data_IF_259331911362
#
_entry.id   IF_259331911362
#
_cell.length_a   1.000
_cell.length_b   1.000
_cell.length_c   1.000
_cell.angle_alpha   90.00
_cell.angle_beta   90.00
_cell.angle_gamma   90.00
#
_symmetry.space_group_name_H-M   'P 1'
#
loop_
_entity.id
_entity.type
_entity.pdbx_description
1 polymer ?
#
# COMPACT_ATOMS: atom_id res chain seq x y z
N UNK A 1 -10.98 -11.91 -13.59
CA UNK A 1 -12.40 -12.38 -14.36
C UNK A 1 -12.75 -12.66 -13.27
N UNK A 2 -12.48 -13.91 -12.50
CA UNK A 2 -13.22 -14.45 -11.25
C UNK A 2 -13.47 -13.69 -9.47
N UNK A 3 -12.10 -12.87 -9.27
CA UNK A 3 -12.43 -12.08 -8.70
C UNK A 3 -13.86 -11.07 -8.61
N UNK A 4 -13.90 -10.48 -10.04
CA UNK A 4 -15.45 -9.58 -9.97
C UNK A 4 -16.28 -10.65 -10.00
N UNK A 5 -16.39 -11.51 -10.23
CA UNK A 5 -17.48 -12.67 -10.47
C UNK A 5 -18.08 -13.08 -8.89
N UNK A 6 -16.98 -13.21 -8.02
CA UNK A 6 -17.17 -13.73 -6.91
C UNK A 6 -17.51 -12.45 -5.62
N UNK A 7 -16.85 -11.06 -5.87
CA UNK A 7 -17.30 -10.21 -5.61
C UNK A 7 -18.30 -10.03 -4.99
N UNK A 8 -18.90 -9.47 -3.86
CA UNK A 8 -20.33 -9.01 -3.29
C UNK A 8 -20.44 -7.51 -3.67
N UNK A 9 -19.45 -7.23 -4.09
CA UNK A 9 -19.34 -5.16 -4.54
C UNK A 9 -18.71 -5.21 -5.46
N UNK A 10 -19.13 -5.74 -6.75
CA UNK A 10 -18.21 -5.78 -8.27
C UNK A 10 -17.84 -4.15 -8.69
N UNK A 11 -18.95 -3.36 -8.34
CA UNK A 11 -18.51 -1.99 -8.67
C UNK A 11 -17.04 -1.57 -7.87
N UNK A 12 -16.56 -1.72 -6.85
CA UNK A 12 -15.94 -1.49 -5.60
C UNK A 12 -14.51 -2.30 -6.39
N UNK A 13 -14.92 -3.73 -6.48
CA UNK A 13 -13.33 -4.64 -6.85
C UNK A 13 -13.50 -4.20 -8.42
N UNK A 14 -14.35 -3.82 -9.36
CA UNK A 14 -13.50 -3.11 -10.46
C UNK A 14 -12.63 -1.67 -10.29
N UNK A 15 -13.63 -0.34 -9.57
CA UNK A 15 -12.55 0.63 -8.96
C UNK A 15 -11.51 0.39 -8.34
N UNK A 16 -10.80 -1.12 -7.97
CA UNK A 16 -9.27 -1.37 -7.78
C UNK A 16 -8.26 -2.14 -8.87
N UNK A 17 -9.04 -1.73 -10.16
CA UNK A 17 -8.33 -1.51 -11.50
C UNK A 17 -8.46 -0.72 -12.31
N UNK A 18 -9.32 0.32 -11.77
CA UNK A 18 -9.31 1.79 -12.50
C UNK A 18 -7.78 2.48 -12.61
N UNK A 19 -7.81 3.41 -13.93
CA UNK A 19 -6.40 3.67 -14.43
C UNK A 19 -5.84 4.39 -13.72
N UNK A 20 -6.39 5.24 -12.76
CA UNK A 20 -5.32 5.97 -11.96
C UNK A 20 -5.25 4.93 -10.89
N UNK A 21 -5.80 4.41 -10.51
CA UNK A 21 -4.75 3.26 -9.35
C UNK A 21 -4.04 2.57 -9.61
N UNK A 22 -4.06 1.80 -11.46
CA UNK A 22 -3.04 0.94 -11.68
C UNK A 22 -1.54 1.80 -11.55
N UNK A 23 -1.94 3.28 -12.36
CA UNK A 23 -1.22 3.82 -12.81
C UNK A 23 -0.06 4.20 -11.28
N UNK A 24 -0.39 4.99 -10.47
CA UNK A 24 -0.36 5.38 -9.30
C UNK A 24 0.42 4.16 -8.18
N UNK A 25 0.09 2.66 -8.77
CA UNK A 25 0.24 1.50 -8.17
C UNK A 25 1.65 1.16 -8.98
N UNK A 26 1.74 1.04 -10.20
CA UNK A 26 3.01 1.14 -11.69
C UNK A 26 3.98 1.86 -11.24
N UNK A 27 3.89 3.37 -10.61
CA UNK A 27 4.69 4.29 -10.34
C UNK A 27 5.39 3.99 -9.08
N UNK A 28 5.04 3.41 -8.27
CA UNK A 28 5.20 2.83 -7.29
C UNK A 28 6.52 1.58 -7.16
N UNK A 29 6.29 0.59 -7.77
CA UNK A 29 6.64 -0.20 -7.85
C UNK A 29 7.73 -0.10 -8.68
N UNK A 30 7.72 0.68 -9.73
CA UNK A 30 9.17 1.27 -10.67
C UNK A 30 9.69 1.97 -10.04
N UNK A 31 9.28 2.37 -9.13
CA UNK A 31 10.65 3.19 -8.24
C UNK A 31 10.91 2.42 -7.18
N UNK A 32 10.22 1.43 -6.48
CA UNK A 32 10.92 0.76 -5.75
C UNK A 32 12.31 -0.42 -6.73
N UNK A 33 11.82 -0.76 -7.41
CA UNK A 33 12.71 -1.50 -8.37
C UNK A 33 13.79 -0.54 -8.80
N UNK A 34 14.13 0.28 -9.05
CA UNK A 34 15.03 1.45 -9.31
C UNK A 34 15.93 1.58 -7.94
N UNK A 35 15.13 1.43 -6.71
CA UNK A 35 15.71 2.09 -5.52
C UNK A 35 16.32 0.71 -4.43
N UNK A 36 16.08 -0.14 -4.81
CA UNK A 36 16.33 -1.77 -4.07
C UNK A 36 16.66 -3.09 -5.01
N UNK A 37 17.74 -3.51 -4.85
CA UNK A 37 18.25 -4.64 -5.30
C UNK A 37 17.72 -5.84 -4.05
N UNK A 38 16.07 -6.05 -3.97
CA UNK A 38 15.80 -6.08 -2.63
C UNK A 38 15.94 -7.66 -2.98
N UNK A 39 16.41 -9.10 -2.63
CA UNK A 39 16.14 -10.17 -2.68
C UNK A 39 15.53 -11.03 -1.43
N UNK A 40 14.86 -11.77 -1.69
CA UNK A 40 13.81 -12.44 -0.46
C UNK A 40 12.91 -11.28 0.41
N UNK A 41 12.69 -10.04 0.05
CA UNK A 41 11.92 -9.43 0.91
C UNK A 41 10.86 -10.04 1.34
N UNK A 42 10.37 -9.59 2.84
CA UNK A 42 9.06 -9.59 3.57
C UNK A 42 8.30 -7.97 3.41
N UNK A 43 7.40 -8.09 2.57
CA UNK A 43 6.75 -6.88 2.52
C UNK A 43 5.80 -7.19 3.53
N UNK A 44 4.99 -6.01 4.39
CA UNK A 44 3.78 -5.96 5.03
C UNK A 44 3.13 -4.71 4.11
N UNK A 45 1.83 -5.07 3.68
CA UNK A 45 0.79 -3.69 2.91
C UNK A 45 -0.14 -3.16 3.44
N UNK A 46 -0.09 -1.76 4.18
CA UNK A 46 -1.20 -1.49 5.22
C UNK A 46 -2.60 -1.07 4.26
N UNK A 47 -3.44 -0.89 4.47
CA UNK A 47 -4.69 -0.43 3.32
C UNK A 47 -4.54 -1.01 1.92
N UNK A 48 -3.91 -2.70 2.14
CA UNK A 48 -3.98 -3.51 1.15
C UNK A 48 -5.05 -3.70 0.07
N UNK A 49 -6.38 -3.36 0.63
CA UNK A 49 -7.31 -3.39 -0.55
C UNK A 49 -7.70 -4.85 -0.69
N UNK A 50 -8.57 -4.61 -2.48
CA UNK A 50 -8.20 -6.22 -3.17
C UNK A 50 -6.95 -6.89 -3.14
N UNK A 51 -5.99 -6.48 -2.63
CA UNK A 51 -4.24 -7.34 -3.15
C UNK A 51 -4.05 -6.65 -4.44
N UNK A 52 -4.39 -5.97 -5.35
CA UNK A 52 -3.75 -5.38 -6.53
C UNK A 52 -2.51 -5.14 -6.26
N UNK A 53 -1.82 -4.47 -5.80
CA UNK A 53 -0.19 -3.88 -5.44
C UNK A 53 0.15 -4.84 -5.33
N UNK A 54 0.11 -5.57 -4.12
CA UNK A 54 0.68 -7.45 -3.71
C UNK A 54 0.78 -8.23 -5.41
N UNK A 55 -0.01 -7.96 -6.47
CA UNK A 55 0.20 -8.96 -7.56
C UNK A 55 1.18 -8.15 -8.29
N UNK A 56 1.29 -6.88 -8.25
CA UNK A 56 2.20 -6.34 -9.44
C UNK A 56 3.41 -6.21 -8.75
N UNK A 57 3.68 -6.47 -7.48
CA UNK A 57 4.82 -6.76 -6.60
C UNK A 57 5.34 -8.07 -7.15
N UNK A 58 4.44 -9.15 -7.02
CA UNK A 58 4.83 -10.03 -7.13
C UNK A 58 5.36 -10.88 -8.79
N UNK A 59 5.13 -9.10 -10.06
CA UNK A 59 5.11 -9.58 -11.02
C UNK A 59 6.44 -8.74 -11.70
N UNK A 60 7.11 -8.35 -10.75
CA UNK A 60 7.77 -7.75 -10.32
C UNK A 60 9.62 -8.10 -10.79
N UNK A 61 10.47 -7.07 -10.99
CA UNK A 61 11.92 -7.62 -10.68
C UNK A 61 12.29 -7.50 -8.84
N UNK A 62 11.59 -7.13 -8.32
CA UNK A 62 11.64 -7.31 -6.49
C UNK A 62 12.13 -8.95 -6.40
N UNK A 63 12.77 -9.48 -5.56
CA UNK A 63 13.02 -10.63 -5.22
C UNK A 63 12.11 -10.76 -4.19
N UNK A 64 10.91 -11.16 -4.17
CA UNK A 64 10.09 -11.23 -2.79
C UNK A 64 9.89 -12.41 -2.32
N UNK A 65 10.10 -12.82 -0.89
CA UNK A 65 9.77 -13.83 0.06
C UNK A 65 8.04 -14.21 0.60
N UNK A 66 7.40 -13.19 0.51
CA UNK A 66 6.23 -13.30 1.53
C UNK A 66 5.97 -11.49 1.65
N UNK A 67 4.58 -11.31 0.98
CA UNK A 67 3.67 -10.40 1.19
C UNK A 67 2.44 -10.48 2.47
N UNK A 68 2.44 -10.11 3.16
CA UNK A 68 1.07 -9.68 3.96
C UNK A 68 0.62 -8.41 3.88
N UNK A 69 -0.56 -8.39 3.03
CA UNK A 69 -1.89 -7.53 2.51
C UNK A 69 -3.00 -7.28 3.83
N UNK A 70 -2.78 -6.42 4.81
CA UNK A 70 -3.42 -5.74 5.85
C UNK A 70 -4.54 -4.76 5.52
N UNK A 71 -5.66 -5.20 5.77
CA UNK A 71 -6.77 -4.50 5.35
C UNK A 71 -7.71 -4.30 6.82
N UNK A 72 -8.59 -3.03 7.03
CA UNK A 72 -9.63 -2.92 8.14
C UNK A 72 -11.15 -3.96 7.59
N UNK A 73 -10.96 -3.88 6.41
CA UNK A 73 -12.28 -4.14 5.21
C UNK A 73 -12.55 -5.93 5.13
N UNK A 74 -13.70 -6.11 5.93
CA UNK A 74 -13.60 -8.16 5.91
C UNK A 74 -14.03 -8.15 4.26
N UNK A 75 -14.95 -7.32 3.50
CA UNK A 75 -14.90 -7.33 2.18
C UNK A 75 -13.60 -7.64 1.17
N UNK A 76 -12.31 -7.51 1.46
CA UNK A 76 -11.30 -6.91 1.16
C UNK A 76 -10.28 -8.37 0.87
N UNK A 77 -10.61 -9.33 2.36
CA UNK A 77 -9.35 -10.29 1.95
C UNK A 77 -9.81 -11.15 1.17
N UNK A 78 -10.63 -12.12 0.90
CA UNK A 78 -11.08 -13.09 -0.20
C UNK A 78 -11.03 -12.65 -1.88
N UNK A 79 -11.44 -11.77 -1.65
CA UNK A 79 -10.61 -11.05 -3.11
C UNK A 79 -9.28 -10.82 -3.54
N UNK A 80 -8.94 -9.99 -2.16
CA UNK A 80 -7.12 -9.99 -2.78
C UNK A 80 -6.73 -11.61 -2.50
N UNK A 81 -6.88 -12.56 -1.69
CA UNK A 81 -6.74 -13.96 -1.98
C UNK A 81 -7.01 -14.78 -3.65
N UNK A 82 -8.08 -14.68 -3.79
CA UNK A 82 -8.53 -14.62 -5.24
C UNK A 82 -7.55 -14.11 -6.21
N UNK A 83 -7.12 -12.97 -6.05
CA UNK A 83 -6.68 -12.50 -7.13
C UNK A 83 -4.87 -12.87 -7.28
N UNK A 84 -4.39 -13.31 -5.65
CA UNK A 84 -3.04 -13.63 -5.58
C UNK A 84 -3.05 -15.36 -5.10
N UNK A 85 -4.15 -15.77 -5.79
CA UNK A 85 -4.02 -17.37 -5.43
C UNK A 85 -3.32 -18.39 -5.26
N UNK A 86 -2.19 -18.37 -6.48
CA UNK A 86 -1.13 -18.66 -6.83
C UNK A 86 -0.16 -18.63 -5.75
N UNK A 87 0.28 -17.27 -4.98
CA UNK A 87 1.16 -16.83 -4.40
C UNK A 87 0.30 -17.25 -2.74
N UNK A 88 -0.38 -17.33 -2.56
CA UNK A 88 -1.34 -17.78 -1.46
C UNK A 88 -1.21 -19.45 -1.14
N UNK A 89 -1.10 -20.52 -2.45
CA UNK A 89 -0.92 -21.68 -2.29
C UNK A 89 0.53 -22.12 -1.98
N UNK A 90 1.20 -20.91 -2.63
CA UNK A 90 2.99 -21.19 -2.29
C UNK A 90 3.44 -20.49 -1.47
N UNK A 91 2.10 -20.42 -0.36
CA UNK A 91 2.73 -19.53 1.19
C UNK A 91 3.67 -18.17 1.08
N UNK A 92 3.27 -17.89 0.27
CA UNK A 92 4.22 -16.40 -0.30
C UNK A 92 2.73 -14.90 0.00
N UNK A 93 1.36 -15.69 -0.18
CA UNK A 93 0.57 -14.49 0.23
C UNK A 93 -0.11 -14.61 1.55
N UNK A 94 -0.44 -13.47 2.06
CA UNK A 94 -1.16 -13.80 3.00
C UNK A 94 -2.21 -12.34 3.07
N UNK A 95 -3.45 -12.53 3.18
CA UNK A 95 -4.32 -11.46 3.12
C UNK A 95 -4.83 -11.37 5.03
N UNK A 96 -5.05 -10.54 5.47
CA UNK A 96 -5.55 -10.03 6.76
C UNK A 96 -6.13 -8.95 6.98
N UNK A 97 -7.44 -9.31 7.50
CA UNK A 97 -8.75 -8.33 7.76
C UNK A 97 -7.78 -7.67 9.53
N UNK A 98 -7.60 -6.50 9.37
CA UNK A 98 -6.71 -5.83 10.63
C UNK A 98 -7.29 -4.52 10.64
N UNK A 99 -7.10 -3.84 11.86
CA UNK A 99 -6.43 -2.22 11.70
C UNK A 99 -5.42 -2.26 11.73
N UNK A 100 -4.79 -1.33 10.83
CA UNK A 100 -3.01 -1.09 10.53
C UNK A 100 -2.30 -0.71 12.07
N UNK A 101 -3.17 0.16 12.57
CA UNK A 101 -2.98 0.88 13.52
C UNK A 101 -2.27 -0.12 15.05
N UNK A 102 -3.20 -1.45 14.98
CA UNK A 102 -3.06 -2.28 15.57
C UNK A 102 -2.66 -3.76 15.60
N UNK A 103 -2.69 -3.26 14.45
CA UNK A 103 -1.79 -4.87 13.20
C UNK A 103 -0.13 -5.29 14.33
N UNK A 104 -0.16 -6.40 14.92
CA UNK A 104 1.15 -7.08 15.80
C UNK A 104 1.95 -7.80 14.49
N UNK A 105 2.90 -7.53 13.91
CA UNK A 105 3.98 -8.53 12.95
C UNK A 105 4.51 -9.33 13.77
N UNK A 106 4.26 -10.93 12.93
CA UNK A 106 4.47 -11.67 13.34
C UNK A 106 5.98 -12.25 13.16
N UNK A 107 6.09 -11.41 12.03
CA UNK A 107 7.36 -11.29 11.40
C UNK A 107 8.11 -10.25 10.99
N UNK A 108 9.67 -10.13 11.17
CA UNK A 108 10.05 -8.37 10.92
C UNK A 108 10.11 -8.21 9.46
N UNK A 109 9.43 -6.98 8.93
CA UNK A 109 9.25 -7.03 7.42
C UNK A 109 10.80 -6.03 7.20
N UNK A 110 10.94 -6.79 5.90
CA UNK A 110 12.33 -5.90 5.44
C UNK A 110 11.33 -4.09 4.47
N UNK A 111 9.98 -4.36 4.25
CA UNK A 111 9.41 -3.01 3.62
C UNK A 111 8.11 -3.16 4.00
N UNK A 112 7.34 -1.83 4.70
CA UNK A 112 6.09 -1.26 5.19
C UNK A 112 5.60 -0.60 3.97
N UNK A 113 4.63 -0.94 3.32
CA UNK A 113 3.88 -0.50 2.41
C UNK A 113 2.57 0.26 2.81
N UNK A 114 2.17 1.51 2.73
CA UNK A 114 0.94 2.58 3.12
C UNK A 114 0.56 3.51 1.69
N UNK A 115 -0.08 2.76 1.21
CA UNK A 115 -0.98 3.74 0.21
C UNK A 115 -2.10 4.78 0.29
N UNK A 116 -2.69 4.50 1.37
CA UNK A 116 -3.77 4.82 1.97
C UNK A 116 -3.80 5.85 2.98
N UNK A 117 -2.78 6.60 3.20
CA UNK A 117 -2.74 7.99 3.70
C UNK A 117 -3.40 8.93 3.93
N UNK A 118 -4.07 8.96 2.82
CA UNK A 118 -5.18 9.96 2.59
C UNK A 118 -6.48 9.25 3.30
N UNK A 119 -6.71 8.26 3.69
CA UNK A 119 -7.90 7.51 5.02
C UNK A 119 -7.49 7.41 6.06
N UNK A 120 -6.82 8.08 6.48
CA UNK A 120 -6.42 7.68 8.26
C UNK A 120 -6.24 9.33 8.80
N UNK A 121 -6.48 9.49 10.01
CA UNK A 121 -6.22 10.50 10.76
C UNK A 121 -4.44 11.00 10.43
N UNK A 122 -4.29 12.16 11.01
CA UNK A 122 -2.61 12.23 11.45
C UNK A 122 -2.60 11.53 12.49
N UNK A 123 -3.77 11.50 13.20
CA UNK A 123 -3.47 11.17 14.76
C UNK A 123 -3.23 9.61 14.62
N UNK A 124 -4.09 8.73 14.13
CA UNK A 124 -3.69 7.55 13.68
C UNK A 124 -2.95 6.87 12.91
N UNK A 125 -1.91 7.74 11.99
CA UNK A 125 -0.85 7.53 11.24
C UNK A 125 -0.02 7.79 12.16
N UNK A 126 0.65 8.58 13.15
CA UNK A 126 1.03 8.22 14.48
C UNK A 126 1.51 7.53 14.99
N UNK A 127 0.52 6.72 15.64
CA UNK A 127 -0.36 5.33 15.97
C UNK A 127 0.62 4.47 15.52
N UNK A 128 0.63 4.40 14.19
CA UNK A 128 0.53 3.38 13.12
C UNK A 128 2.04 3.69 13.13
N UNK A 129 2.62 4.81 12.48
CA UNK A 129 4.08 4.89 12.64
C UNK A 129 4.74 4.75 14.08
N UNK A 130 4.55 4.38 15.08
CA UNK A 130 5.25 4.50 16.36
C UNK A 130 5.22 2.73 16.27
N UNK A 131 4.08 1.83 16.24
CA UNK A 131 3.76 0.68 15.87
C UNK A 131 4.82 -0.05 15.04
N UNK A 132 5.26 0.57 13.94
CA UNK A 132 5.81 0.02 13.06
C UNK A 132 7.76 -0.70 13.75
N UNK A 133 8.43 -1.67 13.43
CA UNK A 133 9.41 -2.09 13.97
C UNK A 133 10.85 -1.20 13.13
N UNK A 134 11.45 -1.24 14.28
CA UNK A 134 12.67 -0.40 13.70
C UNK A 134 13.65 -0.68 12.44
N UNK A 135 14.15 -0.13 11.93
CA UNK A 135 14.83 -1.02 10.53
C UNK A 135 14.12 -0.96 9.30
N UNK A 136 13.02 -1.19 9.39
CA UNK A 136 12.33 -1.31 7.64
C UNK A 136 12.05 -0.18 7.03
N UNK A 137 12.39 -0.47 5.77
CA UNK A 137 11.95 0.61 5.26
C UNK A 137 10.57 0.56 4.84
N UNK A 138 10.27 2.45 4.82
CA UNK A 138 8.66 2.67 4.93
C UNK A 138 8.57 3.51 3.19
N UNK A 139 7.39 3.24 2.67
CA UNK A 139 6.91 3.44 1.19
C UNK A 139 5.55 4.37 1.75
N UNK A 140 5.31 5.29 1.49
CA UNK A 140 3.89 6.20 1.85
C UNK A 140 3.44 6.84 0.50
N UNK A 141 2.25 6.73 0.35
CA UNK A 141 0.95 7.14 -0.55
C UNK A 141 0.50 8.09 0.04
N UNK A 142 -0.03 9.46 -0.81
CA UNK A 142 -1.08 10.58 -0.93
C UNK A 142 -0.90 11.01 -1.76
N UNK A 143 -2.28 11.64 -1.65
CA UNK A 143 -2.99 12.83 -2.76
C UNK A 143 -3.23 13.91 -2.12
N UNK A 144 -3.68 14.54 -3.03
CA UNK A 144 -4.42 16.24 -3.01
C UNK A 144 -5.70 16.30 -3.20
N UNK A 145 -6.44 14.85 -3.40
CA UNK A 145 -7.87 14.92 -4.15
C UNK A 145 -8.60 15.19 -2.90
N UNK A 146 -9.33 15.94 -2.13
CA UNK A 146 -10.30 16.43 -1.16
C UNK A 146 -11.41 16.24 -1.47
N UNK A 147 -11.84 15.74 -2.82
CA UNK A 147 -13.54 15.46 -3.10
C UNK A 147 -13.78 13.90 -2.90
N UNK A 148 -13.76 13.12 -2.21
CA UNK A 148 -14.04 12.49 -1.44
C UNK A 148 -13.97 12.08 -0.21
N UNK A 149 -15.28 12.34 0.42
CA UNK A 149 -15.16 12.39 1.76
C UNK A 149 -14.57 11.33 2.76
N UNK A 150 -14.04 10.30 2.37
CA UNK A 150 -13.43 9.74 2.73
C UNK A 150 -11.94 9.93 2.80
N UNK A 151 -11.53 11.33 1.79
CA UNK A 151 -10.32 11.74 2.42
C UNK A 151 -10.03 12.99 2.95
N UNK A 152 -9.88 12.13 4.49
CA UNK A 152 -9.46 13.11 5.59
C UNK A 152 -8.16 13.82 5.58
N UNK A 153 -7.54 13.48 5.39
CA UNK A 153 -6.07 13.71 5.55
C UNK A 153 -4.82 13.37 4.23
N UNK A 154 -5.75 14.19 3.18
CA UNK A 154 -4.65 14.54 1.80
C UNK A 154 -3.70 15.59 2.60
N UNK A 155 -2.64 15.45 1.49
CA UNK A 155 -1.70 16.42 1.63
C UNK A 155 -1.71 17.79 0.63
N UNK A 156 -1.36 19.08 1.19
CA UNK A 156 -1.67 20.12 0.10
C UNK A 156 -0.71 20.05 -1.64
N UNK A 157 0.63 19.50 -0.95
CA UNK A 157 1.39 19.36 -2.16
C UNK A 157 2.67 18.00 -1.17
N UNK A 158 3.51 18.04 -2.15
CA UNK A 158 4.91 17.34 -1.89
C UNK A 158 5.54 17.30 -0.53
N UNK A 159 5.62 18.71 -0.32
CA UNK A 159 6.61 19.51 1.09
C UNK A 159 5.19 19.03 2.51
N UNK A 160 4.10 19.34 2.28
CA UNK A 160 3.31 19.24 3.40
C UNK A 160 3.13 17.72 3.61
N UNK A 161 3.43 16.42 2.56
CA UNK A 161 3.35 15.11 2.78
C UNK A 161 4.72 14.97 3.59
N UNK A 162 5.69 15.25 2.97
CA UNK A 162 6.99 14.81 3.48
C UNK A 162 7.25 15.22 5.15
N UNK A 163 6.84 16.58 5.50
CA UNK A 163 6.20 17.12 6.90
C UNK A 163 5.36 15.93 7.64
N UNK A 164 4.25 15.26 7.19
CA UNK A 164 3.36 14.66 7.81
C UNK A 164 3.73 13.55 8.18
N UNK A 165 4.81 12.94 7.38
CA UNK A 165 5.59 11.35 6.92
C UNK A 165 6.60 11.35 8.37
N UNK A 166 6.90 12.39 8.87
CA UNK A 166 8.06 12.38 9.93
C UNK A 166 8.88 11.50 9.41
N UNK A 167 9.23 10.79 8.70
CA UNK A 167 10.48 10.04 8.62
C UNK A 167 12.20 10.39 7.81
N UNK A 168 12.93 9.75 7.98
CA UNK A 168 14.23 10.44 7.15
C UNK A 168 14.21 9.76 5.84
N UNK A 169 13.52 10.70 4.59
CA UNK A 169 13.34 10.44 3.85
C UNK A 169 14.76 10.32 2.99
N UNK A 170 14.65 9.29 1.77
CA UNK A 170 15.65 9.21 1.10
C UNK A 170 15.37 8.92 -0.49
N UNK A 171 14.04 9.17 -0.69
CA UNK A 171 13.26 9.39 -1.59
C UNK A 171 12.00 10.25 -1.60
N UNK A 172 11.54 11.20 -2.40
CA UNK A 172 10.29 11.87 -2.61
C UNK A 172 9.82 12.12 -4.38
N UNK A 173 8.61 12.11 -4.20
CA UNK A 173 8.33 12.04 -5.72
C UNK A 173 7.20 12.35 -5.64
N UNK A 174 6.35 13.39 -6.52
CA UNK A 174 5.01 13.19 -7.44
C UNK A 174 4.78 12.82 -8.53
N UNK A 175 3.39 12.02 -8.88
CA UNK A 175 3.04 11.71 -10.29
C UNK A 175 1.96 13.03 -10.36
N UNK A 176 1.51 13.31 -11.53
CA UNK A 176 0.62 14.14 -12.06
C UNK A 176 -0.39 13.34 -12.66
N UNK A 177 -1.94 12.95 -12.44
CA UNK A 177 -2.33 11.75 -12.65
C UNK A 177 -3.98 12.99 -13.55
N UNK A 178 -5.07 12.31 -13.97
CA UNK A 178 -6.22 13.66 -14.41
C UNK A 178 -6.31 14.64 -13.73
N UNK A 179 -7.00 14.17 -12.38
CA UNK A 179 -7.61 14.96 -11.50
C UNK A 179 -7.19 15.31 -10.44
N UNK A 180 -5.84 14.55 -9.89
CA UNK A 180 -5.07 15.16 -8.50
C UNK A 180 -3.55 14.71 -8.80
N UNK A 181 -2.90 14.81 -8.01
CA UNK A 181 -1.26 14.44 -7.82
C UNK A 181 -0.78 13.78 -6.88
N UNK A 182 -0.26 12.13 -7.14
CA UNK A 182 -0.36 11.40 -5.84
C UNK A 182 1.25 11.72 -5.85
N UNK A 183 1.50 11.74 -4.17
CA UNK A 183 2.84 11.91 -3.51
C UNK A 183 3.33 10.75 -3.05
N UNK A 184 4.47 10.39 -3.34
CA UNK A 184 5.07 9.29 -2.80
C UNK A 184 6.47 9.33 -1.51
N UNK A 185 6.87 8.70 -0.87
CA UNK A 185 7.74 8.76 0.02
C UNK A 185 8.64 7.33 0.36
N UNK A 186 9.74 7.56 0.29
CA UNK A 186 10.52 6.15 0.86
C UNK A 186 11.43 6.76 1.73
N UNK A 187 11.54 6.32 2.53
CA UNK A 187 12.00 6.78 3.81
C UNK A 187 12.38 5.75 4.78
N UNK A 188 12.97 5.82 6.02
CA UNK A 188 12.59 5.19 7.40
C UNK A 188 12.39 6.13 8.43
N UNK A 189 12.00 5.30 9.86
CA UNK A 189 11.63 5.98 10.65
C UNK A 189 13.40 6.05 11.93
#
# INVERSE_FOLDING_TARGET
MDAIRNSTDRDRTLESFWGGQLESKSWLVENLERTNKLTNANIVIHGGWNGVLASMLFNSEIGIRKIVSVDKDPGCEEIAVTINKRQEMDGKFVAVTADMCDYEYAEHPDIIINTSCEHITQAQYNKWLQNIPKGCKIVLQSNDYWALDEHINCSKDLADFERKSRLNITKSAELELPKYKRFMIIGSK
#
